data_IF_355522703450
#
_entry.id   IF_355522703450
#
_cell.length_a   1.000
_cell.length_b   1.000
_cell.length_c   1.000
_cell.angle_alpha   90.00
_cell.angle_beta   90.00
_cell.angle_gamma   90.00
#
_symmetry.space_group_name_H-M   'P 1'
#
loop_
_entity.id
_entity.type
_entity.pdbx_description
1 polymer ?
#
# COMPACT_ATOMS: atom_id res chain seq x y z
N UNK A 1 42.31 30.41 -22.29
CA UNK A 1 41.47 29.60 -21.08
C UNK A 1 40.56 29.80 -20.56
N UNK A 2 39.43 29.68 -20.90
CA UNK A 2 38.18 30.06 -20.41
C UNK A 2 37.63 28.48 -20.33
N UNK A 3 37.67 27.69 -19.25
CA UNK A 3 36.37 26.53 -18.67
C UNK A 3 35.45 26.96 -18.53
N UNK A 4 34.32 27.21 -19.09
CA UNK A 4 32.90 27.23 -18.42
C UNK A 4 32.61 26.30 -17.84
N UNK A 5 32.69 26.00 -16.65
CA UNK A 5 32.30 24.59 -16.03
C UNK A 5 30.87 25.32 -14.71
N UNK A 6 30.07 24.52 -14.91
CA UNK A 6 29.03 23.96 -13.94
C UNK A 6 27.49 25.02 -13.25
N UNK A 7 26.58 24.75 -13.89
CA UNK A 7 25.37 25.11 -13.41
C UNK A 7 24.19 23.69 -13.81
N UNK A 8 25.01 22.81 -13.04
CA UNK A 8 24.05 21.04 -13.14
C UNK A 8 23.41 21.42 -11.49
N UNK A 9 22.05 22.17 -11.90
CA UNK A 9 20.84 21.96 -11.23
C UNK A 9 20.11 20.65 -10.86
N UNK A 10 21.01 19.54 -10.27
CA UNK A 10 20.76 18.40 -9.69
C UNK A 10 19.55 18.65 -8.76
N UNK A 11 18.49 18.48 -9.50
CA UNK A 11 16.83 18.51 -8.68
C UNK A 11 16.88 16.90 -7.91
N UNK A 12 17.83 16.79 -7.09
CA UNK A 12 18.34 15.70 -6.05
C UNK A 12 16.78 14.56 -6.30
N UNK A 13 16.60 13.61 -5.82
CA UNK A 13 15.28 12.86 -5.74
C UNK A 13 14.39 13.68 -4.25
N UNK A 14 12.92 14.18 -4.59
CA UNK A 14 12.61 14.72 -3.60
C UNK A 14 11.78 13.89 -3.05
N UNK A 15 12.29 14.69 -1.43
CA UNK A 15 12.00 13.83 -0.43
C UNK A 15 10.40 13.49 -0.70
N UNK A 16 9.92 12.14 0.23
CA UNK A 16 8.36 11.82 -0.24
C UNK A 16 8.13 12.93 0.84
N UNK A 17 6.72 13.56 0.68
CA UNK A 17 6.05 14.21 1.93
C UNK A 17 5.48 13.69 3.08
N UNK A 18 5.35 13.95 4.30
CA UNK A 18 4.78 13.42 5.39
C UNK A 18 3.47 12.99 4.58
N UNK A 19 3.29 11.42 5.12
CA UNK A 19 1.82 10.70 4.86
C UNK A 19 0.57 11.42 4.74
N UNK A 20 -0.17 11.70 4.34
CA UNK A 20 -1.83 12.06 4.55
C UNK A 20 -2.54 10.87 5.00
N UNK A 21 -3.09 11.29 6.46
CA UNK A 21 -3.45 10.02 7.03
C UNK A 21 -5.05 9.46 6.41
N UNK A 22 -5.96 10.16 6.19
CA UNK A 22 -6.91 9.95 5.64
C UNK A 22 -6.87 9.24 4.02
N UNK A 23 -6.23 10.10 2.92
CA UNK A 23 -5.75 9.28 1.91
C UNK A 23 -5.11 7.92 2.16
N UNK A 24 -4.78 7.45 2.88
CA UNK A 24 -3.97 6.24 2.98
C UNK A 24 -4.72 5.79 3.89
N UNK A 25 -5.63 5.89 4.76
CA UNK A 25 -6.83 4.82 4.89
C UNK A 25 -7.94 4.37 3.68
N UNK A 26 -7.73 5.56 2.98
CA UNK A 26 -9.00 5.54 1.37
C UNK A 26 -8.24 4.86 0.70
N UNK A 27 -7.24 4.57 0.67
CA UNK A 27 -6.60 3.92 -0.35
C UNK A 27 -5.63 2.04 0.19
N UNK A 28 -5.99 2.48 1.55
CA UNK A 28 -6.36 1.23 2.01
C UNK A 28 -7.35 0.29 2.16
N UNK A 29 -8.69 0.73 2.32
CA UNK A 29 -9.96 0.28 1.68
C UNK A 29 -10.11 -0.05 0.95
N UNK A 30 -9.74 1.03 -0.43
CA UNK A 30 -10.07 0.76 -1.64
C UNK A 30 -9.20 -0.32 -2.33
N UNK A 31 -8.04 -0.76 -1.78
CA UNK A 31 -7.02 -2.18 -1.63
C UNK A 31 -7.95 -3.13 -1.31
N UNK A 32 -8.41 -3.32 0.52
CA UNK A 32 -8.90 -4.16 1.28
C UNK A 32 -10.66 -4.73 0.33
N UNK A 33 -10.96 -3.97 -0.02
CA UNK A 33 -12.23 -3.91 -0.82
C UNK A 33 -11.96 -4.29 -2.19
N UNK A 34 -11.08 -4.40 -3.34
CA UNK A 34 -11.12 -4.49 -4.86
C UNK A 34 -10.41 -6.41 -4.60
N UNK A 35 -9.51 -6.60 -3.06
CA UNK A 35 -9.50 -7.90 -2.94
C UNK A 35 -10.09 -8.52 -2.28
N UNK A 36 -11.47 -8.39 -1.60
CA UNK A 36 -12.99 -8.74 -1.10
C UNK A 36 -13.71 -9.38 -2.16
N UNK A 37 -13.69 -8.31 -3.09
CA UNK A 37 -14.47 -8.01 -4.63
C UNK A 37 -13.69 -9.57 -5.50
N UNK A 38 -12.59 -9.98 -5.17
CA UNK A 38 -12.29 -10.92 -6.14
C UNK A 38 -11.51 -10.50 -7.52
N UNK A 39 -11.19 -9.26 -6.87
CA UNK A 39 -10.52 -8.49 -8.43
C UNK A 39 -8.52 -9.00 -8.16
N UNK A 40 -7.92 -8.51 -9.38
CA UNK A 40 -6.23 -9.12 -9.64
C UNK A 40 -5.91 -7.81 -9.10
N UNK A 41 -4.55 -7.91 -8.02
CA UNK A 41 -3.54 -7.06 -7.53
C UNK A 41 -3.20 -6.10 -8.43
N UNK A 42 -2.74 -6.12 -9.94
CA UNK A 42 -3.32 -5.49 -11.21
C UNK A 42 -3.77 -4.06 -11.49
N UNK A 43 -5.29 -4.99 -10.94
CA UNK A 43 -6.45 -3.73 -11.45
C UNK A 43 -6.21 -2.49 -10.54
N UNK A 44 -5.68 -2.48 -9.26
CA UNK A 44 -5.46 -0.95 -8.88
C UNK A 44 -4.51 0.01 -9.41
N UNK A 45 -3.62 -0.56 -10.65
CA UNK A 45 -3.00 0.54 -11.37
C UNK A 45 -3.71 1.33 -11.73
N UNK A 46 -5.25 0.69 -12.13
CA UNK A 46 -6.24 1.66 -13.26
C UNK A 46 -6.99 2.23 -12.31
N UNK A 47 -6.68 2.56 -10.52
CA UNK A 47 -7.66 3.41 -9.91
C UNK A 47 -7.20 4.98 -10.45
N UNK A 48 -7.72 6.05 -9.95
CA UNK A 48 -7.85 7.34 -9.70
C UNK A 48 -7.46 7.75 -8.83
N UNK A 49 -6.27 8.25 -8.18
CA UNK A 49 -5.30 8.07 -8.72
C UNK A 49 -4.58 6.22 -8.27
N UNK A 50 -3.99 6.11 -9.10
CA UNK A 50 -3.54 4.46 -9.34
C UNK A 50 -2.63 3.67 -8.14
N UNK A 51 -3.14 2.60 -7.96
CA UNK A 51 -2.74 2.22 -6.22
C UNK A 51 -1.60 1.25 -6.76
N UNK A 52 -0.39 1.19 -6.18
CA UNK A 52 0.99 0.12 -6.02
C UNK A 52 0.65 -0.82 -5.15
N UNK A 53 0.14 -2.14 -5.00
CA UNK A 53 -0.21 -2.42 -3.81
C UNK A 53 0.65 -4.35 -3.96
N UNK A 54 0.75 -5.00 -3.07
CA UNK A 54 1.81 -5.48 -3.12
C UNK A 54 1.14 -6.35 -1.27
N UNK A 55 0.68 -7.68 -1.40
CA UNK A 55 0.23 -8.34 -0.08
C UNK A 55 0.73 -9.88 -0.90
N UNK A 56 1.21 -10.46 -0.02
CA UNK A 56 1.48 -11.79 -0.76
C UNK A 56 0.83 -13.21 -0.08
N UNK A 57 -0.22 -13.15 0.32
CA UNK A 57 -1.31 -13.82 -0.15
C UNK A 57 -2.42 -13.94 -0.58
N UNK A 58 -2.66 -12.51 -1.36
CA UNK A 58 -3.28 -11.68 -2.54
C UNK A 58 -2.42 -12.61 -4.17
N UNK A 59 -1.64 -12.00 -4.12
CA UNK A 59 -0.50 -12.64 -5.07
C UNK A 59 -0.35 -14.41 -5.14
N UNK A 60 -0.63 -14.51 -4.08
CA UNK A 60 -0.54 -15.98 -4.15
C UNK A 60 -1.52 -16.79 -4.35
N UNK A 61 -2.80 -15.95 -4.45
CA UNK A 61 -4.14 -16.49 -5.40
C UNK A 61 -4.78 -16.63 -4.51
N UNK A 62 -4.43 -16.18 -2.38
CA UNK A 62 -6.07 -16.48 -1.69
C UNK A 62 -6.83 -14.81 -1.48
N UNK A 63 -7.92 -15.50 -1.33
CA UNK A 63 -9.22 -14.80 -1.45
C UNK A 63 -9.26 -14.13 0.18
N UNK A 64 -9.79 -13.02 -0.10
CA UNK A 64 -9.64 -11.89 1.12
C UNK A 64 -11.43 -12.19 1.45
N UNK A 65 -11.80 -13.04 2.72
CA UNK A 65 -13.09 -13.62 2.84
C UNK A 65 -13.93 -12.16 4.07
N UNK A 66 -12.99 -11.58 4.86
CA UNK A 66 -13.30 -10.86 5.70
C UNK A 66 -12.18 -9.54 6.10
N UNK A 67 -12.17 -8.42 6.33
CA UNK A 67 -11.44 -7.60 6.91
C UNK A 67 -12.12 -6.51 8.25
N UNK A 68 -10.80 -6.42 8.96
CA UNK A 68 -11.14 -4.93 10.16
C UNK A 68 -10.02 -4.58 10.33
N UNK A 69 -10.15 -2.65 10.54
CA UNK A 69 -9.17 -1.78 10.55
C UNK A 69 -9.34 -1.91 12.39
N UNK A 70 -8.04 -2.43 12.90
CA UNK A 70 -7.71 -2.09 14.37
C UNK A 70 -7.92 -0.98 15.18
N UNK A 71 -7.60 0.20 13.51
CA UNK A 71 -7.47 1.64 14.65
C UNK A 71 -7.11 2.45 13.12
N UNK A 72 -7.18 3.59 13.29
CA UNK A 72 -6.83 4.72 12.13
C UNK A 72 -5.51 4.65 11.91
N UNK A 73 -4.48 3.84 12.42
CA UNK A 73 -2.76 3.47 12.09
C UNK A 73 -2.19 4.70 12.76
N UNK A 74 -1.04 4.52 12.72
CA UNK A 74 0.30 5.08 12.89
C UNK A 74 1.21 5.95 12.34
N UNK A 75 1.01 7.54 11.80
CA UNK A 75 1.90 7.57 11.05
C UNK A 75 3.70 7.74 10.96
N UNK A 76 3.57 7.19 10.15
CA UNK A 76 5.93 7.24 10.66
C UNK A 76 6.33 7.93 9.34
N UNK A 77 6.53 9.15 9.59
CA UNK A 77 6.80 9.63 8.51
C UNK A 77 6.43 9.75 6.96
N UNK A 78 6.93 9.20 5.81
CA UNK A 78 5.86 9.34 4.57
C UNK A 78 4.68 8.02 4.56
N UNK A 79 4.88 7.20 5.54
CA UNK A 79 3.51 6.15 5.57
C UNK A 79 2.93 6.11 6.70
N UNK A 80 1.93 5.51 6.47
CA UNK A 80 0.81 5.13 7.62
C UNK A 80 0.93 3.82 7.79
N UNK A 81 1.36 3.27 9.31
CA UNK A 81 1.33 1.86 9.62
C UNK A 81 -0.33 1.41 10.31
N UNK A 82 -0.67 0.54 9.42
CA UNK A 82 -2.06 0.01 9.86
C UNK A 82 -2.17 -1.37 9.98
N UNK A 83 -3.05 -1.68 11.12
CA UNK A 83 -2.95 -2.97 11.98
C UNK A 83 -4.49 -3.47 11.25
N UNK A 84 -4.56 -4.43 10.52
CA UNK A 84 -5.99 -5.01 10.14
C UNK A 84 -5.92 -6.54 9.98
N UNK A 85 -6.76 -7.13 10.89
CA UNK A 85 -7.12 -8.44 10.76
C UNK A 85 -8.00 -8.19 9.82
N UNK A 86 -7.52 -9.74 8.99
CA UNK A 86 -8.08 -10.44 7.73
C UNK A 86 -8.15 -11.58 7.68
N UNK A 87 -9.13 -12.19 7.45
CA UNK A 87 -9.35 -13.98 7.05
C UNK A 87 -9.21 -14.29 5.95
N UNK A 88 -8.58 -14.77 5.50
CA UNK A 88 -8.65 -15.38 3.75
C UNK A 88 -8.53 -17.03 3.76
N UNK A 89 -8.97 -17.20 2.52
CA UNK A 89 -9.09 -18.46 1.95
C UNK A 89 -8.11 -18.57 1.07
N UNK A 90 -7.17 -19.41 1.42
CA UNK A 90 -6.37 -20.08 0.07
C UNK A 90 -6.85 -21.14 -1.00
N UNK A 91 -5.65 -21.43 -1.41
CA UNK A 91 -6.48 -22.32 -2.90
C UNK A 91 -6.83 -23.60 -2.27
N UNK A 92 -6.37 -24.11 -1.37
CA UNK A 92 -7.00 -25.61 -1.19
C UNK A 92 -8.08 -25.74 -0.44
N UNK A 93 -8.80 -24.05 0.06
CA UNK A 93 -9.88 -23.65 0.25
C UNK A 93 -9.67 -23.49 2.61
N UNK A 94 -8.72 -23.97 2.73
CA UNK A 94 -8.53 -23.30 4.29
C UNK A 94 -8.75 -21.82 4.63
N UNK A 95 -9.70 -22.01 5.59
CA UNK A 95 -9.51 -20.76 6.31
C UNK A 95 -8.52 -20.08 7.45
N UNK A 96 -7.66 -19.36 7.24
CA UNK A 96 -7.40 -18.40 8.71
C UNK A 96 -7.38 -16.74 8.76
N UNK A 97 -8.02 -16.81 9.87
CA UNK A 97 -7.69 -15.05 10.62
C UNK A 97 -6.34 -14.57 11.15
N UNK A 98 -5.90 -13.75 10.90
CA UNK A 98 -4.07 -13.15 11.04
C UNK A 98 -4.69 -11.95 10.80
N UNK A 99 -3.83 -11.15 12.05
CA UNK A 99 -3.67 -9.56 11.76
C UNK A 99 -2.36 -9.34 11.51
N UNK A 100 -2.43 -8.38 11.24
CA UNK A 100 -0.93 -8.07 9.77
C UNK A 100 -1.35 -6.26 9.92
N UNK A 101 0.18 -5.83 9.38
CA UNK A 101 0.33 -4.63 8.90
C UNK A 101 0.86 -4.24 8.02
N UNK A 102 0.04 -3.13 7.16
CA UNK A 102 -0.15 -2.47 6.08
C UNK A 102 0.59 -1.20 6.09
N UNK A 103 1.43 -0.98 5.54
CA UNK A 103 2.41 0.82 5.12
C UNK A 103 1.91 1.36 4.04
N UNK A 104 1.20 2.28 4.31
CA UNK A 104 0.77 2.75 3.04
C UNK A 104 1.19 4.38 2.84
N UNK A 105 1.76 4.59 1.90
CA UNK A 105 2.31 6.33 1.40
C UNK A 105 1.39 6.66 0.50
N UNK A 106 1.18 8.34 0.42
CA UNK A 106 0.73 8.55 0.15
C UNK A 106 1.21 9.68 -1.50
N UNK A 107 2.78 10.10 -1.47
CA UNK A 107 3.62 10.44 -2.07
C UNK A 107 5.34 9.86 -2.35
N UNK A 108 5.17 9.97 -3.77
CA UNK A 108 4.83 10.58 -5.02
C UNK A 108 3.39 9.20 -5.52
N UNK A 109 3.29 8.34 -5.18
CA UNK A 109 2.35 7.57 -5.66
C UNK A 109 1.48 6.89 -4.47
N UNK A 110 0.39 6.43 -4.23
CA UNK A 110 -0.39 5.58 -3.86
C UNK A 110 0.31 4.28 -3.42
N UNK A 111 0.71 3.94 -2.47
CA UNK A 111 1.27 2.14 -2.22
C UNK A 111 0.58 1.94 -1.04
N UNK A 112 0.37 0.55 -1.52
CA UNK A 112 0.05 -0.09 -0.21
C UNK A 112 0.33 -1.47 -0.14
N UNK A 113 1.66 -1.31 0.92
CA UNK A 113 1.98 -3.10 1.25
C UNK A 113 1.74 -3.50 2.72
N UNK A 114 2.17 -5.01 2.60
CA UNK A 114 1.87 -5.55 3.55
C UNK A 114 3.38 -6.01 3.81
N UNK A 115 3.44 -5.18 5.12
CA UNK A 115 4.76 -5.26 6.25
C UNK A 115 5.29 -7.04 6.38
N UNK A 116 6.40 -7.39 6.17
CA UNK A 116 7.17 -8.63 6.52
C UNK A 116 7.69 -8.35 7.73
N UNK A 117 6.68 -9.12 9.10
CA UNK A 117 7.49 -9.54 10.14
C UNK A 117 7.48 -10.69 10.57
#
# INVERSE_FOLDING_TARGET
MLCLTTVGCSDGPRRAAPVEPDKALAALRTTLDAWKAGQKIESLGNENPPIVAQDFDWMAGAKLMEYKLLGDGTPEDANLRVQVQITVRDAQGRTATKTVTYVVGTDPKLTVFRAME
#
